data_IF_267562819346
#
_entry.id   IF_267562819346
#
_cell.length_a   1.000
_cell.length_b   1.000
_cell.length_c   1.000
_cell.angle_alpha   90.00
_cell.angle_beta   90.00
_cell.angle_gamma   90.00
#
_symmetry.space_group_name_H-M   'P 1'
#
loop_
_entity.id
_entity.type
_entity.pdbx_description
1 polymer ?
#
# COMPACT_ATOMS: atom_id res chain seq x y z
N UNK A 1 -10.71 9.95 3.84
CA UNK A 1 -9.61 10.88 2.41
C UNK A 1 -8.15 10.40 3.53
N UNK A 2 -7.09 9.49 2.74
CA UNK A 2 -6.14 8.98 3.10
C UNK A 2 -5.33 10.37 2.77
N UNK A 3 -4.64 11.45 3.62
CA UNK A 3 -4.05 12.15 3.14
C UNK A 3 -2.38 11.70 3.74
N UNK A 4 -1.57 11.60 2.40
CA UNK A 4 -0.13 11.02 2.89
C UNK A 4 0.67 12.36 3.34
N UNK A 5 1.55 12.43 4.19
CA UNK A 5 2.20 13.76 4.57
C UNK A 5 3.50 13.45 4.11
N UNK A 6 4.04 15.07 4.06
CA UNK A 6 5.18 15.08 3.05
C UNK A 6 6.87 14.31 4.27
N UNK A 7 6.41 13.27 4.55
CA UNK A 7 7.59 12.73 5.52
C UNK A 7 7.69 11.66 5.27
N UNK A 8 9.38 11.53 4.44
CA UNK A 8 9.66 9.90 4.03
C UNK A 8 10.59 9.89 4.61
N UNK A 9 10.81 8.23 4.94
CA UNK A 9 12.16 7.65 5.66
C UNK A 9 12.65 6.71 3.96
N UNK A 10 14.30 6.67 4.40
CA UNK A 10 15.25 6.26 3.40
C UNK A 10 16.41 5.19 3.86
N UNK A 11 16.14 4.28 3.66
CA UNK A 11 17.32 2.84 3.52
C UNK A 11 18.18 2.64 3.10
N UNK A 12 18.98 1.81 3.35
CA UNK A 12 19.74 1.08 1.92
C UNK A 12 19.79 0.02 2.26
N UNK A 13 18.89 -0.71 3.37
CA UNK A 13 18.86 -2.02 3.59
C UNK A 13 18.22 -2.70 2.13
N UNK A 14 18.50 -3.97 1.50
CA UNK A 14 17.87 -4.13 0.61
C UNK A 14 16.51 -4.71 0.69
N UNK A 15 15.86 -4.83 -0.40
CA UNK A 15 14.69 -5.42 -0.44
C UNK A 15 13.37 -4.70 0.26
N UNK A 16 12.31 -5.43 0.22
CA UNK A 16 10.62 -4.72 0.58
C UNK A 16 10.44 -5.78 1.57
N UNK A 17 10.61 -6.78 1.60
CA UNK A 17 9.78 -8.15 2.37
C UNK A 17 9.49 -7.55 4.08
N UNK A 18 10.91 -6.54 4.28
CA UNK A 18 10.93 -6.42 5.89
C UNK A 18 8.90 -5.08 6.13
N UNK A 19 9.22 -4.90 4.87
CA UNK A 19 8.05 -4.08 5.15
C UNK A 19 6.59 -4.55 4.66
N UNK A 20 6.48 -5.78 3.98
CA UNK A 20 5.61 -6.63 3.56
C UNK A 20 5.35 -7.17 4.98
N UNK A 21 6.16 -8.13 5.73
CA UNK A 21 6.33 -8.43 7.12
C UNK A 21 5.69 -7.27 8.01
N UNK A 22 6.25 -6.38 8.13
CA UNK A 22 5.72 -5.03 8.72
C UNK A 22 4.00 -4.72 9.07
N UNK A 23 3.83 -4.74 7.91
CA UNK A 23 2.32 -5.00 7.48
C UNK A 23 1.64 -5.68 7.71
N UNK A 24 1.53 -7.04 7.57
CA UNK A 24 1.04 -7.97 7.57
C UNK A 24 0.67 -7.68 9.58
N UNK A 25 1.93 -7.75 9.98
CA UNK A 25 1.70 -7.90 11.32
C UNK A 25 0.73 -6.49 11.83
N UNK A 26 1.22 -5.33 11.05
CA UNK A 26 0.81 -4.19 11.47
C UNK A 26 -1.16 -3.93 11.36
N UNK A 27 -1.22 -5.16 10.65
CA UNK A 27 -2.42 -5.31 10.05
C UNK A 27 -2.69 -4.17 8.78
N UNK A 28 -1.94 -3.12 8.30
CA UNK A 28 -1.99 -2.01 7.36
C UNK A 28 -1.76 -2.51 6.45
N UNK A 29 -2.09 -1.08 4.96
CA UNK A 29 -2.41 -1.38 3.67
C UNK A 29 -0.85 -1.09 3.60
N UNK A 30 -0.12 -2.42 2.72
CA UNK A 30 1.23 -1.16 2.02
C UNK A 30 0.83 -1.50 0.51
N UNK A 31 1.34 -0.29 0.00
CA UNK A 31 1.60 -0.22 -1.42
C UNK A 31 2.81 -0.39 -1.92
N UNK A 32 3.36 -1.34 -2.94
CA UNK A 32 5.14 -1.19 -3.10
C UNK A 32 4.95 -0.03 -4.45
N UNK A 33 5.50 0.54 -5.09
CA UNK A 33 6.18 1.48 -6.22
C UNK A 33 7.16 0.73 -6.83
N UNK A 34 7.88 0.38 -7.69
CA UNK A 34 8.92 -0.08 -8.18
C UNK A 34 9.38 -0.31 -9.97
N UNK A 35 10.51 -0.61 -10.38
CA UNK A 35 10.74 -0.18 -12.11
C UNK A 35 9.57 -1.25 -12.40
N UNK A 36 8.77 -2.02 -12.30
CA UNK A 36 7.64 -2.41 -12.76
C UNK A 36 6.29 -2.05 -12.73
N UNK A 37 6.09 -1.28 -11.52
CA UNK A 37 4.70 -0.64 -11.99
C UNK A 37 4.30 0.40 -12.63
N UNK A 38 2.95 -0.21 -13.28
CA UNK A 38 2.37 0.94 -14.05
C UNK A 38 1.47 1.88 -13.13
N UNK A 39 1.20 2.79 -13.95
CA UNK A 39 -0.38 3.77 -13.56
C UNK A 39 -1.52 3.03 -13.36
N UNK A 40 -1.95 2.33 -14.42
CA UNK A 40 -2.88 1.84 -14.68
C UNK A 40 -2.93 0.35 -13.67
N UNK A 41 -1.45 -0.12 -13.56
CA UNK A 41 -2.07 -1.24 -12.60
C UNK A 41 -2.32 -0.60 -10.96
N UNK A 42 -1.29 0.41 -10.81
CA UNK A 42 -1.63 0.96 -9.23
C UNK A 42 -2.73 1.47 -9.26
N UNK A 43 -3.33 2.18 -10.02
CA UNK A 43 -4.62 3.00 -9.72
C UNK A 43 -5.91 1.82 -9.70
N UNK A 44 -5.69 0.48 -10.24
CA UNK A 44 -6.63 -0.61 -10.21
C UNK A 44 -6.42 -1.26 -8.74
N UNK A 45 -5.54 -1.47 -8.45
CA UNK A 45 -4.98 -1.37 -7.18
C UNK A 45 -5.73 -1.11 -5.93
N UNK A 46 -5.94 0.35 -5.81
CA UNK A 46 -6.15 0.98 -5.00
C UNK A 46 -7.59 0.99 -4.79
N UNK A 47 -8.70 1.30 -6.23
CA UNK A 47 -9.82 0.88 -6.28
C UNK A 47 -10.14 -0.28 -5.75
N UNK A 48 -9.77 -1.51 -5.94
CA UNK A 48 -10.36 -2.44 -6.21
C UNK A 48 -10.22 -2.52 -3.83
N UNK A 49 -8.82 -2.32 -3.29
CA UNK A 49 -9.07 -1.87 -1.91
C UNK A 49 -9.98 -0.86 -1.16
N UNK A 50 -10.46 -0.14 -1.92
CA UNK A 50 -11.58 1.05 -1.72
C UNK A 50 -12.80 0.31 -1.59
N UNK A 51 -13.26 -0.27 -2.54
CA UNK A 51 -14.00 -1.59 -3.03
C UNK A 51 -14.63 -2.36 -1.70
N UNK A 52 -13.22 -3.42 -1.30
CA UNK A 52 -13.39 -4.11 -0.48
C UNK A 52 -13.75 -3.32 1.06
N UNK A 53 -12.99 -2.31 1.23
CA UNK A 53 -13.67 -1.59 2.50
C UNK A 53 -15.12 -0.84 2.57
N UNK A 54 -15.33 -0.54 1.30
CA UNK A 54 -16.99 0.24 1.42
C UNK A 54 -17.86 -1.15 1.37
N UNK A 55 -17.66 -2.08 0.81
CA UNK A 55 -18.13 -3.19 0.71
C UNK A 55 -18.11 -4.07 2.43
N UNK A 56 -17.32 -4.15 2.97
CA UNK A 56 -16.77 -4.33 4.56
C UNK A 56 -17.52 -3.52 5.81
N UNK A 57 -17.74 -2.60 5.56
CA UNK A 57 -18.95 -1.37 5.97
C UNK A 57 -19.89 -1.55 6.23
N UNK A 58 -20.88 -1.84 4.92
CA UNK A 58 -22.26 -1.88 4.52
C UNK A 58 -22.29 -3.52 4.85
N UNK A 59 -21.86 -4.52 5.36
CA UNK A 59 -22.33 -5.73 6.18
C UNK A 59 -21.86 -5.62 7.80
#
# INVERSE_FOLDING_TARGET
MMAADRTTATSSAGGTEVLHDFAEIARTELLVIDKTTTLRDFTREVRWNQAYYRLARGL
#
